data_IF_968614911989
#
_entry.id   IF_968614911989
#
_cell.length_a   1.000
_cell.length_b   1.000
_cell.length_c   1.000
_cell.angle_alpha   90.00
_cell.angle_beta   90.00
_cell.angle_gamma   90.00
#
_symmetry.space_group_name_H-M   'P 1'
#
loop_
_entity.id
_entity.type
_entity.pdbx_description
1 polymer ?
#
# COMPACT_ATOMS: atom_id res chain seq x y z
N UNK A 1 2.55 6.78 -2.42
CA UNK A 1 3.12 5.45 -2.02
C UNK A 1 4.05 4.84 -2.47
N UNK A 2 5.02 5.78 -4.01
CA UNK A 2 6.25 5.29 -4.11
C UNK A 2 7.25 4.97 -3.50
N UNK A 3 7.64 6.13 -2.73
CA UNK A 3 8.54 6.46 -2.07
C UNK A 3 8.36 5.04 -0.60
N UNK A 4 7.29 4.87 -0.18
CA UNK A 4 6.61 4.16 1.02
C UNK A 4 7.08 2.53 0.51
N UNK A 5 6.88 1.99 -1.21
CA UNK A 5 7.46 1.38 -1.46
C UNK A 5 8.74 1.13 -1.70
N UNK A 6 9.28 1.57 -1.77
CA UNK A 6 11.09 1.76 -2.21
C UNK A 6 11.51 1.63 -0.78
N UNK A 7 10.94 2.72 -0.08
CA UNK A 7 11.80 2.65 1.80
C UNK A 7 11.55 1.18 2.50
N UNK A 8 10.10 0.54 2.51
CA UNK A 8 9.84 -0.43 2.40
C UNK A 8 10.90 -1.68 2.49
N UNK A 9 11.13 -2.01 0.82
CA UNK A 9 12.02 -2.60 0.55
C UNK A 9 13.18 -2.77 0.83
N UNK A 10 13.70 -1.44 0.77
CA UNK A 10 15.05 -1.00 1.68
C UNK A 10 15.28 -1.64 3.26
N UNK A 11 13.81 -1.01 3.90
CA UNK A 11 13.88 -1.90 5.02
C UNK A 11 13.64 -3.33 4.97
N UNK A 12 12.99 -4.21 4.36
CA UNK A 12 13.07 -5.68 4.36
C UNK A 12 14.46 -6.25 3.77
N UNK A 13 14.72 -5.58 2.81
CA UNK A 13 16.33 -5.91 3.06
C UNK A 13 17.29 -6.04 3.89
N UNK A 14 17.36 -4.43 4.23
CA UNK A 14 18.32 -4.51 5.70
C UNK A 14 18.41 -5.41 6.76
N UNK A 15 16.48 -5.47 7.29
CA UNK A 15 16.46 -6.57 8.02
C UNK A 15 16.27 -8.04 7.61
N UNK A 16 16.05 -8.32 6.25
CA UNK A 16 15.51 -10.08 6.27
C UNK A 16 16.47 -10.44 4.61
N UNK A 17 16.94 -9.28 4.12
CA UNK A 17 17.85 -9.84 2.71
C UNK A 17 19.01 -9.88 2.98
N UNK A 18 19.97 -10.23 4.45
CA UNK A 18 21.61 -10.07 4.19
C UNK A 18 21.94 -8.48 4.75
N UNK A 19 21.19 -7.77 4.78
CA UNK A 19 21.72 -5.82 5.19
C UNK A 19 22.51 -5.96 6.42
N UNK A 20 22.38 -4.62 6.99
CA UNK A 20 23.20 -4.82 8.20
C UNK A 20 22.07 -4.99 9.55
N UNK A 21 21.33 -5.27 9.31
CA UNK A 21 19.91 -5.88 10.47
C UNK A 21 19.79 -4.30 11.61
N UNK A 22 20.27 -3.59 11.17
CA UNK A 22 20.22 -2.00 12.29
C UNK A 22 18.67 -1.65 12.18
N UNK A 23 17.82 -2.08 11.22
CA UNK A 23 16.32 -1.19 10.86
C UNK A 23 16.37 0.29 10.50
N UNK A 24 17.68 0.67 10.16
CA UNK A 24 17.77 2.50 9.85
C UNK A 24 16.75 2.80 8.96
N UNK A 25 16.29 2.32 7.63
CA UNK A 25 14.50 2.82 7.27
C UNK A 25 13.59 2.25 8.03
N UNK A 26 13.97 1.81 9.11
CA UNK A 26 12.33 1.52 10.15
C UNK A 26 11.70 3.12 10.04
N UNK A 27 12.40 3.76 10.79
CA UNK A 27 11.42 5.34 11.29
C UNK A 27 11.27 5.77 10.00
N UNK A 28 11.89 5.76 9.18
CA UNK A 28 11.53 6.53 7.59
C UNK A 28 10.57 5.81 7.11
N UNK A 29 10.47 4.84 6.67
CA UNK A 29 9.62 3.88 6.55
C UNK A 29 7.81 4.31 7.01
N UNK A 30 8.17 4.31 8.34
CA UNK A 30 6.71 4.19 9.09
C UNK A 30 6.43 5.28 9.35
N UNK A 31 7.28 6.16 8.97
CA UNK A 31 6.70 8.02 8.57
C UNK A 31 5.81 8.23 7.61
N UNK A 32 6.79 7.71 6.15
CA UNK A 32 6.20 7.01 4.92
C UNK A 32 4.65 6.54 4.55
N UNK A 33 4.69 5.43 5.65
CA UNK A 33 3.18 5.09 5.41
C UNK A 33 1.97 5.47 6.12
N UNK A 34 2.56 6.38 7.48
CA UNK A 34 1.81 6.85 7.78
C UNK A 34 1.02 8.34 6.74
N UNK A 35 1.76 8.86 6.53
CA UNK A 35 1.82 9.70 5.54
C UNK A 35 0.58 9.26 4.26
N UNK A 36 1.20 8.39 3.52
CA UNK A 36 0.50 8.01 2.80
C UNK A 36 -0.88 6.95 3.04
N UNK A 37 -1.37 6.56 3.81
CA UNK A 37 -2.37 5.90 4.53
C UNK A 37 -3.40 7.41 4.73
N UNK A 38 -3.05 8.39 5.59
CA UNK A 38 -3.59 9.79 6.30
C UNK A 38 -3.95 10.42 4.40
N UNK A 39 -3.10 10.79 3.50
CA UNK A 39 -3.39 11.18 2.14
C UNK A 39 -4.12 10.02 1.16
N UNK A 40 -4.12 8.56 1.32
CA UNK A 40 -5.35 7.73 0.86
C UNK A 40 -6.58 8.00 1.40
N UNK A 41 -6.42 8.18 2.74
CA UNK A 41 -7.95 7.94 3.06
C UNK A 41 -8.26 9.48 2.83
N UNK A 42 -8.03 10.14 2.65
CA UNK A 42 -8.55 11.70 2.28
C UNK A 42 -8.77 11.98 1.08
N UNK A 43 -8.06 11.53 0.17
CA UNK A 43 -8.58 11.69 -1.24
C UNK A 43 -9.92 10.04 -1.47
N UNK A 44 -9.89 9.47 -0.98
CA UNK A 44 -11.27 8.26 -0.57
C UNK A 44 -12.11 8.72 -0.37
N UNK A 45 -12.35 9.36 0.68
CA UNK A 45 -13.51 10.71 1.37
C UNK A 45 -13.82 11.71 0.67
N UNK A 46 -12.84 12.10 -0.41
CA UNK A 46 -13.44 13.43 -1.13
C UNK A 46 -14.21 12.57 -2.46
N UNK A 47 -13.43 11.56 -2.58
CA UNK A 47 -13.94 10.84 -4.08
C UNK A 47 -15.16 10.03 -3.91
N UNK A 48 -15.43 9.96 -2.50
CA UNK A 48 -17.37 9.27 -2.04
C UNK A 48 -18.02 10.62 -2.11
N UNK A 49 -17.65 11.48 -1.39
CA UNK A 49 -18.16 12.78 -1.40
C UNK A 49 -18.73 13.64 -2.38
N UNK A 50 -17.20 13.34 -3.38
CA UNK A 50 -18.06 14.23 -4.65
C UNK A 50 -19.20 13.77 -5.05
N UNK A 51 -19.80 15.08 -6.34
CA UNK A 51 -20.99 14.84 -6.90
C UNK A 51 -20.78 13.94 -8.04
N UNK A 52 -21.35 12.75 -8.80
CA UNK A 52 -21.04 12.20 -9.37
C UNK A 52 -21.62 12.68 -11.25
N UNK A 53 -21.11 13.32 -11.82
CA UNK A 53 -21.80 14.56 -12.72
C UNK A 53 -22.52 13.81 -13.98
N UNK A 54 -22.31 12.17 -13.91
CA UNK A 54 -23.06 11.63 -14.97
C UNK A 54 -23.12 10.21 -14.83
N UNK A 55 -24.21 9.48 -14.98
CA UNK A 55 -24.14 7.78 -14.70
C UNK A 55 -23.75 7.48 -16.01
N UNK A 56 -22.38 6.93 -16.11
CA UNK A 56 -22.27 6.13 -17.06
C UNK A 56 -22.52 4.76 -17.35
N UNK A 57 -22.43 4.28 -18.15
CA UNK A 57 -23.31 2.63 -18.90
C UNK A 57 -21.73 1.95 -18.10
N UNK A 58 -21.93 0.60 -17.49
CA UNK A 58 -20.68 0.22 -17.76
C UNK A 58 -20.16 -0.99 -18.95
N UNK A 59 -19.06 0.40 -19.40
CA UNK A 59 -18.97 -0.46 -20.87
C UNK A 59 -17.46 -1.02 -20.44
N UNK A 60 -16.47 -1.59 -21.31
CA UNK A 60 -15.20 -2.04 -21.04
C UNK A 60 -14.48 -0.96 -21.75
N UNK A 61 -13.94 0.01 -20.97
CA UNK A 61 -13.35 1.59 -20.92
C UNK A 61 -12.44 1.79 -20.11
N UNK A 62 -11.92 2.89 -19.92
CA UNK A 62 -11.10 3.44 -18.96
C UNK A 62 -11.50 3.53 -17.78
N UNK A 63 -12.97 4.09 -17.63
CA UNK A 63 -13.69 4.61 -16.29
C UNK A 63 -13.92 2.91 -15.82
N UNK A 64 -14.51 1.59 -16.45
CA UNK A 64 -14.15 0.27 -15.60
C UNK A 64 -12.85 0.20 -15.71
N UNK A 65 -11.58 0.37 -15.71
CA UNK A 65 -10.56 -0.36 -15.54
C UNK A 65 -9.83 0.66 -14.49
N UNK A 66 -10.37 2.19 -14.28
CA UNK A 66 -10.42 2.79 -12.76
C UNK A 66 -11.10 2.02 -12.14
N UNK A 67 -12.73 2.13 -11.88
CA UNK A 67 -12.83 1.41 -11.09
C UNK A 67 -12.67 0.32 -10.61
N UNK A 68 -11.87 -0.72 -11.24
CA UNK A 68 -11.49 -2.03 -10.46
C UNK A 68 -9.99 -1.96 -9.77
N UNK A 69 -9.52 -0.92 -10.52
CA UNK A 69 -8.27 -0.56 -10.00
C UNK A 69 -8.32 0.00 -8.80
N UNK A 70 -9.43 1.24 -8.56
CA UNK A 70 -9.39 1.46 -7.31
C UNK A 70 -10.08 0.85 -6.34
N UNK A 71 -10.91 -0.30 -6.56
CA UNK A 71 -11.31 -1.02 -5.66
C UNK A 71 -10.14 -1.65 -5.03
N UNK A 72 -9.64 -3.16 -6.25
CA UNK A 72 -7.95 -3.21 -5.75
C UNK A 72 -7.40 -2.50 -5.06
N UNK A 73 -6.77 -0.86 -5.67
CA UNK A 73 -6.22 -0.32 -4.61
C UNK A 73 -6.31 -0.24 -2.93
N UNK A 74 -7.59 0.25 -2.75
CA UNK A 74 -8.32 -0.19 -1.60
C UNK A 74 -8.67 -0.97 -0.35
N UNK A 75 -8.94 -2.20 -1.28
CA UNK A 75 -8.75 -3.75 -0.41
C UNK A 75 -7.41 -3.86 -0.27
N UNK A 76 -6.25 -3.63 -0.97
CA UNK A 76 -4.79 -3.67 -0.88
C UNK A 76 -4.21 -2.66 0.38
N UNK A 77 -4.70 -1.30 0.54
CA UNK A 77 -4.98 -0.47 1.64
C UNK A 77 -5.07 -0.64 3.12
N UNK A 78 -6.22 -1.38 2.70
CA UNK A 78 -6.69 -1.72 4.39
C UNK A 78 -6.05 -3.11 4.59
N UNK A 79 -5.31 -4.13 3.91
CA UNK A 79 -4.67 -5.41 3.45
C UNK A 79 -3.84 -4.77 4.23
N UNK A 80 -2.55 -3.70 3.71
CA UNK A 80 -1.27 -3.31 4.34
C UNK A 80 -1.33 -2.53 5.30
N UNK A 81 -2.77 -2.22 5.67
CA UNK A 81 -2.51 -1.14 7.34
C UNK A 81 -2.61 -2.24 7.92
N UNK A 82 -3.65 -3.67 7.95
CA UNK A 82 -3.25 -5.18 9.01
C UNK A 82 -2.00 -5.43 9.28
N UNK A 83 -1.85 -5.52 7.92
CA UNK A 83 -0.64 -6.16 8.05
C UNK A 83 0.85 -5.73 8.21
N UNK A 84 0.79 -4.18 7.87
CA UNK A 84 2.01 -3.60 8.53
C UNK A 84 1.50 -3.64 10.28
N UNK A 85 0.33 -3.66 11.04
CA UNK A 85 0.62 -3.71 12.33
C UNK A 85 0.82 -5.06 12.26
N UNK A 86 0.53 -6.04 12.18
CA UNK A 86 0.99 -7.37 12.95
C UNK A 86 1.97 -7.58 12.13
N UNK A 87 3.19 -7.12 11.42
CA UNK A 87 4.21 -7.00 11.58
C UNK A 87 4.83 -6.89 12.40
N UNK A 88 4.47 -5.40 12.65
CA UNK A 88 5.35 -4.78 14.09
C UNK A 88 5.09 -5.01 14.93
N UNK A 89 4.01 -5.76 15.23
CA UNK A 89 3.48 -6.06 16.92
C UNK A 89 4.34 -7.69 17.01
N UNK A 90 4.40 -8.30 15.75
CA UNK A 90 5.35 -9.49 15.94
C UNK A 90 7.03 -9.57 16.19
N UNK A 91 7.22 -7.99 15.66
CA UNK A 91 8.61 -7.92 15.82
C UNK A 91 9.22 -7.34 17.29
N UNK A 92 8.04 -6.39 17.49
CA UNK A 92 7.70 -5.56 19.59
C UNK A 92 8.15 -6.61 19.95
N UNK A 93 7.56 -7.58 19.97
CA UNK A 93 6.99 -8.75 20.89
C UNK A 93 8.43 -10.19 21.36
N UNK A 94 9.09 -9.69 20.43
CA UNK A 94 10.78 -10.86 20.12
C UNK A 94 10.21 -11.98 20.16
N UNK A 95 9.45 -12.58 19.33
CA UNK A 95 9.10 -13.74 19.08
C UNK A 95 9.48 -13.59 17.54
N UNK A 96 10.69 -13.32 17.20
CA UNK A 96 10.72 -14.04 15.77
C UNK A 96 10.06 -14.78 14.70
N UNK A 97 9.29 -15.77 15.66
CA UNK A 97 8.67 -17.20 14.96
C UNK A 97 8.00 -16.34 13.51
N UNK A 98 8.03 -17.12 12.13
CA UNK A 98 7.48 -16.08 11.45
C UNK A 98 7.44 -14.89 10.48
N UNK A 99 7.82 -14.23 11.93
CA UNK A 99 7.91 -12.38 11.17
C UNK A 99 8.67 -12.24 9.62
N UNK A 100 9.56 -12.85 9.67
CA UNK A 100 10.39 -12.85 8.16
C UNK A 100 9.24 -13.47 7.22
N UNK A 101 8.69 -14.20 7.37
CA UNK A 101 7.16 -14.68 6.18
C UNK A 101 6.00 -13.62 6.21
N UNK A 102 5.76 -12.71 7.43
CA UNK A 102 4.66 -11.53 7.81
C UNK A 102 5.21 -10.55 7.38
N UNK A 103 6.79 -10.29 6.73
CA UNK A 103 7.52 -8.92 6.37
C UNK A 103 7.51 -9.32 4.70
N UNK A 104 7.32 -10.68 4.08
CA UNK A 104 7.33 -11.15 2.73
C UNK A 104 5.85 -10.33 2.23
N UNK A 105 5.04 -11.31 3.13
CA UNK A 105 3.82 -10.77 2.21
C UNK A 105 3.22 -9.28 2.74
N UNK A 106 3.48 -8.76 3.68
CA UNK A 106 3.20 -7.15 3.73
C UNK A 106 4.31 -6.66 2.72
N UNK A 107 5.35 -6.98 2.43
CA UNK A 107 6.15 -6.28 0.99
C UNK A 107 5.48 -6.71 -0.57
N UNK A 108 5.28 -8.21 -0.55
CA UNK A 108 4.03 -8.40 -1.31
C UNK A 108 2.90 -7.84 -2.19
N UNK A 109 1.74 -7.29 -0.96
CA UNK A 109 0.75 -6.82 -0.74
C UNK A 109 1.05 -5.60 -1.40
N UNK A 110 2.22 -4.89 -0.48
CA UNK A 110 2.49 -3.31 -0.57
C UNK A 110 2.71 -2.79 -2.24
N UNK A 111 3.60 -4.06 -3.23
CA UNK A 111 4.22 -3.57 -4.46
C UNK A 111 2.45 -3.94 -5.41
N UNK A 112 1.51 -5.12 -4.94
CA UNK A 112 0.95 -4.99 -5.65
C UNK A 112 -0.28 -3.82 -5.16
N UNK A 113 -0.54 -3.45 -4.10
CA UNK A 113 -1.43 -2.40 -4.03
C UNK A 113 -0.77 -0.82 -4.88
N UNK A 114 0.47 -0.33 -4.87
CA UNK A 114 1.04 -0.02 -5.56
C UNK A 114 0.83 -0.13 -7.45
N UNK A 115 0.69 -1.65 -7.66
CA UNK A 115 0.61 -1.81 -8.85
C UNK A 115 -0.97 -1.37 -9.42
N UNK A 116 -1.77 -1.38 -8.60
CA UNK A 116 -3.34 -1.21 -8.71
C UNK A 116 -3.20 0.78 -8.51
N UNK A 117 -2.89 0.83 -7.89
CA UNK A 117 -2.80 2.32 -7.59
C UNK A 117 -2.15 2.99 -8.54
N UNK A 118 -1.05 2.37 -9.51
CA UNK A 118 -0.37 3.07 -10.88
C UNK A 118 -1.58 3.41 -11.99
N UNK A 119 -2.03 1.60 -12.05
CA UNK A 119 -3.49 1.30 -13.58
C UNK A 119 -4.66 2.61 -12.83
N UNK A 120 -4.83 2.39 -11.68
CA UNK A 120 -5.89 3.29 -11.84
C UNK A 120 -5.72 5.05 -11.76
N UNK A 121 -4.72 5.33 -11.23
CA UNK A 121 -4.16 6.75 -12.08
C UNK A 121 -3.85 6.75 -13.07
N UNK A 122 -3.03 6.06 -14.05
CA UNK A 122 -2.70 5.80 -15.53
C UNK A 122 -4.17 6.23 -16.26
N UNK A 123 -5.63 5.17 -15.38
CA UNK A 123 -6.77 5.16 -16.58
C UNK A 123 -7.65 6.02 -16.55
N UNK A 124 -7.68 7.54 -16.01
CA UNK A 124 -7.79 8.71 -15.42
C UNK A 124 -7.59 9.55 -16.07
N UNK A 125 -6.20 9.06 -16.99
CA UNK A 125 -5.47 10.09 -17.84
C UNK A 125 -5.95 10.35 -19.30
N UNK A 126 -6.66 9.10 -19.72
CA UNK A 126 -6.66 8.79 -20.95
C UNK A 126 -8.42 7.63 -20.92
#
# INVERSE_FOLDING_TARGET
MTASCIIGQLNYNDLYGGGSGRGRYMMPHRLLVYSTAGLFTATGIYALLAPQPYKKPLKFDTGLLHRVAAIGATAGMLTEVVLGFITARTADSGNGSGLKQKAQIHDAVGWTTFGFMTIAGTAWLF
#
